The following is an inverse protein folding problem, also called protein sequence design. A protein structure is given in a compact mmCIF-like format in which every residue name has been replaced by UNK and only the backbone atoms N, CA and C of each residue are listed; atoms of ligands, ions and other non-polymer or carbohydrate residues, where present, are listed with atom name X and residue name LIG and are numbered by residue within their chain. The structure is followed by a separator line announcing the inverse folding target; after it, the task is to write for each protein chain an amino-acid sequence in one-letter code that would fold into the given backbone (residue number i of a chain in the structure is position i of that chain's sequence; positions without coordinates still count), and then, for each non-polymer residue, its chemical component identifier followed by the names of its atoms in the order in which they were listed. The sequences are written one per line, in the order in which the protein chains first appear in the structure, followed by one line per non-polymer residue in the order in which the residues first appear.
data_IF_369528038606
#
_entry.id   IF_369528038606
#
_cell.length_a   1.000
_cell.length_b   1.000
_cell.length_c   1.000
_cell.angle_alpha   90.00
_cell.angle_beta   90.00
_cell.angle_gamma   90.00
#
_symmetry.space_group_name_H-M   'P 1'
#
loop_
_entity.id
_entity.type
_entity.pdbx_description
1 polymer ?
#
# COMPACT_ATOMS: atom_id res chain seq x y z
N UNK A 1 -3.84 -3.94 -8.52
CA UNK A 1 -4.36 -2.56 -9.33
C UNK A 1 -3.46 -1.46 -9.46
N UNK A 2 -4.26 -0.45 -10.13
CA UNK A 2 -3.87 1.01 -10.46
C UNK A 2 -3.29 2.01 -8.59
N UNK A 3 -2.06 1.74 -8.53
CA UNK A 3 -1.96 2.15 -7.26
C UNK A 3 -1.06 3.42 -7.65
N UNK A 4 -0.77 4.20 -8.28
CA UNK A 4 -0.04 5.30 -9.00
C UNK A 4 -0.99 6.29 -9.89
N UNK A 5 -2.05 5.75 -10.52
CA UNK A 5 -2.99 6.40 -11.02
C UNK A 5 -3.05 6.59 -12.53
N UNK A 6 -2.00 5.81 -13.50
CA UNK A 6 -1.68 6.09 -14.86
C UNK A 6 -2.38 5.69 -15.33
N UNK A 7 -3.38 4.37 -14.64
CA UNK A 7 -4.39 3.46 -15.82
C UNK A 7 -4.40 2.69 -16.25
N UNK A 8 -3.21 1.95 -15.77
CA UNK A 8 -2.43 0.36 -15.93
C UNK A 8 -2.79 -0.31 -14.70
N UNK A 9 -2.12 -1.47 -14.65
CA UNK A 9 -2.60 -2.43 -13.73
C UNK A 9 -0.98 -2.35 -13.33
N UNK A 10 -0.23 -2.51 -11.68
CA UNK A 10 0.77 -2.62 -11.22
C UNK A 10 0.67 -3.43 -10.64
N UNK A 11 2.17 -4.23 -10.56
CA UNK A 11 2.36 -5.58 -9.64
C UNK A 11 2.77 -5.62 -8.10
N UNK A 12 1.80 -6.07 -7.31
CA UNK A 12 2.01 -5.68 -5.64
C UNK A 12 1.62 -7.03 -5.20
N UNK A 13 2.81 -7.15 -4.32
CA UNK A 13 2.60 -8.21 -3.07
C UNK A 13 2.53 -7.50 -1.46
N UNK A 14 1.81 -8.13 -0.78
CA UNK A 14 1.47 -7.97 0.98
C UNK A 14 2.57 -8.73 1.08
N UNK A 15 2.92 -8.27 2.32
CA UNK A 15 3.82 -9.30 3.32
C UNK A 15 4.14 -8.62 4.85
N UNK A 16 3.82 -9.46 5.55
CA UNK A 16 3.88 -8.89 7.05
C UNK A 16 3.27 -7.91 7.03
N UNK A 17 2.21 -7.16 6.89
CA UNK A 17 1.59 -5.84 7.32
C UNK A 17 2.05 -4.49 5.93
N UNK A 18 3.24 -5.09 5.42
CA UNK A 18 3.77 -4.10 4.48
C UNK A 18 3.33 -4.27 3.05
N UNK A 19 2.87 -3.54 1.95
CA UNK A 19 2.76 -3.87 0.44
C UNK A 19 4.26 -3.06 0.19
N UNK A 20 4.66 -3.87 -1.18
CA UNK A 20 5.50 -3.70 -2.30
C UNK A 20 4.76 -3.68 -3.09
N UNK A 21 4.73 -2.65 -4.24
CA UNK A 21 4.52 -2.23 -5.19
C UNK A 21 5.34 -1.92 -6.47
N UNK A 22 5.24 -2.55 -7.58
CA UNK A 22 5.94 -2.06 -8.84
C UNK A 22 4.76 -1.51 -9.56
N UNK A 23 5.92 -0.13 -9.70
CA UNK A 23 4.78 0.94 -10.70
C UNK A 23 5.23 0.54 -12.05
N UNK A 24 3.81 0.56 -12.88
CA UNK A 24 3.89 -0.13 -14.30
C UNK A 24 4.35 1.45 -15.19
N UNK A 25 3.96 2.28 -14.34
CA UNK A 25 4.61 3.20 -15.22
C UNK A 25 5.96 4.06 -15.60
N UNK A 26 6.46 4.17 -14.67
CA UNK A 26 8.22 4.43 -14.22
C UNK A 26 9.07 3.35 -14.24
N UNK A 27 8.48 1.64 -14.04
CA UNK A 27 9.20 0.58 -12.76
C UNK A 27 10.07 1.08 -11.71
N UNK A 28 8.96 2.25 -11.00
CA UNK A 28 9.47 2.38 -9.93
C UNK A 28 8.72 1.87 -8.53
N UNK A 29 9.85 1.49 -7.53
CA UNK A 29 9.35 0.51 -6.09
C UNK A 29 8.71 1.49 -5.40
N UNK A 30 7.41 0.87 -4.74
CA UNK A 30 6.84 2.14 -3.46
C UNK A 30 6.51 0.83 -2.58
N UNK A 31 6.77 1.23 -1.15
CA UNK A 31 6.40 -0.07 0.16
C UNK A 31 5.31 0.76 1.23
N UNK A 32 4.64 0.63 1.33
CA UNK A 32 3.65 1.23 2.21
C UNK A 32 2.86 0.20 3.53
N UNK A 33 4.06 0.80 4.39
CA UNK A 33 2.84 0.01 6.08
C UNK A 33 1.90 0.99 5.97
N UNK A 34 0.66 0.27 6.46
CA UNK A 34 -0.14 1.30 6.88
C UNK A 34 -0.46 1.03 8.59
N UNK A 35 -0.73 2.36 9.04
CA UNK A 35 -0.97 2.44 10.68
C UNK A 35 0.44 2.72 11.20
N UNK A 36 0.28 3.32 12.66
CA UNK A 36 1.53 3.39 13.49
C UNK A 36 1.60 2.26 14.75
N UNK A 37 2.44 2.29 15.59
CA UNK A 37 2.39 1.21 17.09
C UNK A 37 1.08 2.46 17.18
N UNK A 38 0.15 2.09 18.31
CA UNK A 38 -0.74 2.64 18.65
C UNK A 38 -2.19 2.68 18.32
N UNK A 39 -1.97 2.49 16.89
CA UNK A 39 -3.42 2.43 16.24
C UNK A 39 -4.38 1.39 16.42
N UNK A 40 -6.18 1.01 16.51
CA UNK A 40 -6.18 0.10 16.64
C UNK A 40 -7.24 0.05 15.41
N UNK A 41 -7.10 -1.45 14.67
CA UNK A 41 -7.47 -1.99 13.53
C UNK A 41 -8.89 -1.98 13.87
N UNK A 42 -9.82 -1.40 13.02
CA UNK A 42 -11.21 -1.56 12.74
C UNK A 42 -11.48 -2.06 11.52
N UNK A 43 -12.62 -3.02 10.95
CA UNK A 43 -12.72 -3.96 10.02
C UNK A 43 -12.80 -3.05 8.50
N UNK A 44 -12.58 -1.75 8.45
CA UNK A 44 -12.83 -0.55 7.45
C UNK A 44 -11.56 0.66 7.68
N UNK A 45 -10.65 0.27 8.61
CA UNK A 45 -9.47 0.76 8.61
C UNK A 45 -8.68 1.71 9.75
N UNK A 46 -7.85 2.20 10.00
CA UNK A 46 -6.90 2.52 11.02
C UNK A 46 -7.26 4.28 11.21
N UNK A 47 -7.52 4.65 13.01
CA UNK A 47 -7.73 5.49 13.37
C UNK A 47 -6.45 6.04 14.16
N UNK A 48 -5.98 7.21 13.63
CA UNK A 48 -4.69 7.73 14.38
C UNK A 48 -5.71 8.75 15.92
N UNK A 49 -4.42 7.95 17.11
CA UNK A 49 -5.45 8.75 18.28
C UNK A 49 -4.69 10.35 17.97
#
# INVERSE_FOLDING_TARGET
GDYDGDGKTDNAVYREGIWFIYRSSDQGFDVRSFGIVGDDPIPAGYIAR
#
